data_IF_749663206608
#
_entry.id   IF_749663206608
#
_cell.length_a   1.000
_cell.length_b   1.000
_cell.length_c   1.000
_cell.angle_alpha   90.00
_cell.angle_beta   90.00
_cell.angle_gamma   90.00
#
_symmetry.space_group_name_H-M   'P 1'
#
loop_
_entity.id
_entity.type
_entity.pdbx_description
1 polymer ?
#
# COMPACT_ATOMS: atom_id res chain seq x y z
N UNK A 1 4.32 -38.73 -13.18
CA UNK A 1 3.01 -39.11 -12.41
C UNK A 1 2.18 -38.16 -12.94
N UNK A 2 1.68 -37.93 -14.61
CA UNK A 2 0.80 -36.52 -14.82
C UNK A 2 -0.33 -37.32 -14.28
N UNK A 3 -1.03 -36.21 -13.78
CA UNK A 3 -2.51 -35.87 -13.01
C UNK A 3 -3.11 -35.77 -14.51
N UNK A 4 -4.47 -36.71 -14.38
CA UNK A 4 -5.37 -35.76 -15.16
C UNK A 4 -5.93 -34.30 -15.09
N UNK A 5 -6.32 -34.02 -16.55
CA UNK A 5 -6.61 -32.50 -16.30
C UNK A 5 -7.83 -32.50 -15.33
N UNK A 6 -8.82 -33.59 -15.26
CA UNK A 6 -9.50 -33.19 -14.15
C UNK A 6 -9.33 -32.94 -12.84
N UNK A 7 -8.09 -33.84 -12.53
CA UNK A 7 -7.53 -33.62 -11.22
C UNK A 7 -6.88 -32.46 -11.19
N UNK A 8 -5.89 -31.85 -12.21
CA UNK A 8 -5.61 -30.77 -12.12
C UNK A 8 -6.54 -29.58 -11.73
N UNK A 9 -7.44 -29.35 -12.51
CA UNK A 9 -8.80 -28.60 -12.52
C UNK A 9 -9.22 -28.57 -10.82
N UNK A 10 -9.11 -29.41 -10.23
CA UNK A 10 -9.82 -29.74 -8.62
C UNK A 10 -8.83 -29.44 -8.07
N UNK A 11 -7.53 -29.33 -8.48
CA UNK A 11 -6.09 -28.58 -7.51
C UNK A 11 -6.78 -27.47 -7.44
N UNK A 12 -6.85 -26.65 -8.71
CA UNK A 12 -6.42 -25.20 -9.08
C UNK A 12 -7.76 -24.26 -8.49
N UNK A 13 -9.04 -24.44 -8.86
CA UNK A 13 -9.98 -24.49 -7.91
C UNK A 13 -10.22 -23.21 -6.44
N UNK A 14 -9.44 -24.29 -5.32
CA UNK A 14 -9.46 -23.87 -3.98
C UNK A 14 -8.85 -22.67 -4.04
N UNK A 15 -7.83 -22.47 -4.87
CA UNK A 15 -6.49 -21.42 -4.95
C UNK A 15 -7.17 -20.55 -5.58
N UNK A 16 -7.88 -20.47 -7.00
CA UNK A 16 -8.63 -19.56 -7.74
C UNK A 16 -9.29 -18.91 -7.11
N UNK A 17 -10.33 -19.44 -6.06
CA UNK A 17 -11.42 -18.73 -5.38
C UNK A 17 -10.80 -18.10 -4.08
N UNK A 18 -10.45 -18.86 -3.51
CA UNK A 18 -9.22 -17.83 -2.52
C UNK A 18 -8.79 -16.78 -2.76
N UNK A 19 -7.86 -16.65 -3.74
CA UNK A 19 -7.28 -15.38 -4.38
C UNK A 19 -8.39 -14.57 -4.75
N UNK A 20 -9.57 -14.70 -5.44
CA UNK A 20 -10.73 -13.73 -5.50
C UNK A 20 -11.28 -13.12 -4.60
N UNK A 21 -11.66 -14.40 -3.52
CA UNK A 21 -12.08 -13.54 -1.99
C UNK A 21 -11.27 -12.58 -1.37
N UNK A 22 -10.00 -13.28 -1.97
CA UNK A 22 -9.08 -12.11 -1.12
C UNK A 22 -8.83 -10.80 -1.95
N UNK A 23 -8.82 -10.73 -3.02
CA UNK A 23 -8.60 -9.28 -3.91
C UNK A 23 -10.06 -8.28 -3.17
N UNK A 24 -11.60 -9.14 -3.64
CA UNK A 24 -12.26 -8.43 -3.23
C UNK A 24 -12.63 -8.04 -1.37
N UNK A 25 -11.96 -9.08 -0.64
CA UNK A 25 -11.95 -8.73 0.96
C UNK A 25 -11.00 -7.28 0.89
N UNK A 26 -9.76 -7.65 0.03
CA UNK A 26 -8.51 -6.57 0.13
C UNK A 26 -8.84 -5.06 0.18
N UNK A 27 -9.87 -5.35 -1.32
CA UNK A 27 -10.21 -4.01 -2.01
C UNK A 27 -11.87 -3.50 -0.75
N UNK A 28 -12.85 -4.06 -0.40
CA UNK A 28 -13.36 -3.52 0.59
C UNK A 28 -12.43 -3.01 1.83
N UNK A 29 -11.69 -3.77 2.62
CA UNK A 29 -11.07 -3.54 3.53
C UNK A 29 -10.30 -2.37 3.40
N UNK A 30 -9.41 -2.09 2.27
CA UNK A 30 -8.92 -1.09 1.87
C UNK A 30 -9.91 0.42 2.02
N UNK A 31 -10.73 0.18 1.10
CA UNK A 31 -12.31 1.53 1.38
C UNK A 31 -11.90 1.80 2.72
N UNK A 32 -12.64 0.61 3.78
CA UNK A 32 -13.53 1.34 4.49
C UNK A 32 -12.29 1.79 5.95
N UNK A 33 -11.31 1.13 5.41
CA UNK A 33 -9.71 1.61 6.30
C UNK A 33 -9.14 3.09 6.40
N UNK A 34 -9.38 3.25 4.45
CA UNK A 34 -8.76 4.58 4.20
C UNK A 34 -10.05 5.96 4.57
N UNK A 35 -11.34 5.31 4.56
CA UNK A 35 -12.42 6.26 4.99
C UNK A 35 -12.37 6.36 6.52
N UNK A 36 -11.99 5.62 7.22
CA UNK A 36 -11.90 5.86 8.26
C UNK A 36 -10.86 6.11 9.06
N UNK A 37 -9.49 6.38 8.25
CA UNK A 37 -8.47 7.32 8.30
C UNK A 37 -8.80 8.55 7.82
N UNK A 38 -9.43 8.81 6.98
CA UNK A 38 -9.67 10.35 6.62
C UNK A 38 -10.91 11.07 7.65
N UNK A 39 -11.54 10.15 7.76
CA UNK A 39 -12.54 10.72 9.54
C UNK A 39 -11.44 10.93 10.73
N UNK A 40 -10.77 10.06 10.92
CA UNK A 40 -9.71 10.26 11.93
C UNK A 40 -9.13 11.53 11.92
N UNK A 41 -8.59 11.61 10.93
CA UNK A 41 -7.97 12.61 10.46
C UNK A 41 -8.41 14.14 10.63
N UNK A 42 -9.46 13.98 9.83
CA UNK A 42 -10.68 15.71 10.14
C UNK A 42 -10.90 15.77 11.27
N UNK A 43 -11.21 14.61 12.35
CA UNK A 43 -11.87 15.12 13.58
C UNK A 43 -10.79 14.73 14.83
N UNK A 44 -9.73 14.47 14.67
CA UNK A 44 -8.67 13.58 15.78
C UNK A 44 -7.46 14.11 15.78
N UNK A 45 -7.04 15.01 14.45
CA UNK A 45 -5.67 15.67 14.10
C UNK A 45 -5.73 17.24 15.30
N UNK A 46 -4.04 16.87 16.09
CA UNK A 46 -4.28 18.07 16.94
C UNK A 46 -3.61 19.24 15.73
N UNK A 47 -3.39 20.55 16.36
CA UNK A 47 -2.72 21.23 15.75
C UNK A 47 -1.67 21.36 15.58
N UNK A 48 -0.77 20.51 16.33
CA UNK A 48 0.24 20.56 15.94
C UNK A 48 0.66 19.55 15.17
N UNK A 49 -0.15 18.73 13.98
CA UNK A 49 -0.24 17.19 13.22
C UNK A 49 -1.20 17.95 11.77
N UNK A 50 -2.08 19.22 12.36
CA UNK A 50 -2.52 20.09 11.18
C UNK A 50 -1.93 19.77 9.84
N UNK A 51 -0.54 20.19 10.04
CA UNK A 51 0.37 20.79 8.54
C UNK A 51 0.25 19.17 8.37
N UNK A 52 0.62 18.43 8.72
CA UNK A 52 0.60 16.71 8.14
C UNK A 52 -0.66 16.42 7.73
N UNK A 53 -1.83 16.98 7.73
CA UNK A 53 -3.17 16.37 7.15
C UNK A 53 -3.29 16.50 5.97
N UNK A 54 -2.80 17.37 5.38
CA UNK A 54 -2.75 17.44 3.87
C UNK A 54 -2.16 15.99 2.89
N UNK A 55 -1.03 15.83 3.81
CA UNK A 55 -0.27 14.57 2.83
C UNK A 55 -0.73 13.51 3.24
N UNK A 56 -1.28 13.24 4.32
CA UNK A 56 -1.80 11.94 4.69
C UNK A 56 -3.61 11.42 4.31
N UNK A 57 -4.33 12.75 3.91
CA UNK A 57 -5.90 12.80 3.40
C UNK A 57 -5.03 12.53 1.56
N UNK A 58 -3.89 13.16 1.17
CA UNK A 58 -3.36 12.67 -0.20
C UNK A 58 -3.57 11.31 -0.24
N UNK A 59 -2.53 10.89 0.84
CA UNK A 59 -1.64 9.28 1.06
C UNK A 59 -3.25 8.33 0.49
N UNK A 60 -4.29 8.60 1.46
CA UNK A 60 -5.66 7.92 1.60
C UNK A 60 -6.43 8.26 0.38
N UNK A 61 -6.24 9.38 -0.91
CA UNK A 61 -7.29 9.58 -1.56
C UNK A 61 -6.60 8.55 -2.80
N UNK A 62 -4.78 8.86 -2.93
CA UNK A 62 -4.43 7.85 -3.65
C UNK A 62 -4.69 6.30 -3.24
N UNK A 63 -4.87 5.82 -2.21
CA UNK A 63 -5.08 4.16 -1.77
C UNK A 63 -6.42 4.04 -2.16
N UNK A 64 -7.36 4.89 -1.78
CA UNK A 64 -9.35 4.53 -2.67
C UNK A 64 -9.20 4.82 -3.69
N UNK A 65 -8.28 5.55 -4.95
CA UNK A 65 -8.20 5.26 -5.95
C UNK A 65 -7.60 4.13 -6.65
N UNK A 66 -6.76 3.67 -5.88
CA UNK A 66 -6.23 2.32 -6.43
C UNK A 66 -7.00 1.15 -5.88
N UNK A 67 -7.61 1.21 -4.62
CA UNK A 67 -8.54 0.38 -3.96
C UNK A 67 -9.75 -0.19 -5.04
N UNK A 68 -10.40 0.75 -5.68
CA UNK A 68 -11.18 1.04 -6.31
C UNK A 68 -10.78 0.62 -8.40
N UNK A 69 -10.04 1.03 -8.45
CA UNK A 69 -9.02 0.26 -9.94
C UNK A 69 -9.21 -0.87 -9.71
N UNK A 70 -8.40 -1.39 -8.64
CA UNK A 70 -8.04 -2.83 -8.30
C UNK A 70 -9.77 -3.64 -8.05
N UNK A 71 -10.76 -3.82 -7.31
CA UNK A 71 -12.05 -3.88 -7.21
C UNK A 71 -13.04 -3.97 -9.16
N UNK A 72 -12.84 -2.95 -9.67
CA UNK A 72 -12.85 -3.03 -11.21
C UNK A 72 -12.46 -3.69 -11.85
N UNK A 73 -11.17 -4.06 -11.92
CA UNK A 73 -10.53 -4.83 -13.10
C UNK A 73 -9.83 -6.09 -12.31
N UNK A 74 -9.70 -6.18 -11.19
CA UNK A 74 -9.01 -7.65 -10.64
C UNK A 74 -8.11 -7.97 -11.62
N UNK A 75 -7.23 -7.29 -11.89
CA UNK A 75 -5.94 -7.49 -13.13
C UNK A 75 -5.15 -8.33 -11.89
N UNK A 76 -4.70 -9.75 -12.93
CA UNK A 76 -3.69 -10.72 -12.40
C UNK A 76 -2.83 -10.86 -13.59
N UNK A 77 -1.20 -10.96 -13.02
CA UNK A 77 -0.31 -10.69 -13.98
C UNK A 77 0.35 -12.29 -14.15
N UNK A 78 0.68 -12.93 -14.82
CA UNK A 78 1.27 -13.81 -14.53
C UNK A 78 2.70 -14.20 -15.53
N UNK A 79 3.68 -15.18 -14.97
CA UNK A 79 5.28 -15.03 -15.95
C UNK A 79 5.52 -16.50 -16.33
N UNK A 80 5.60 -16.30 -18.06
CA UNK A 80 5.52 -17.60 -18.63
C UNK A 80 7.00 -17.65 -19.42
N UNK A 81 8.41 -18.04 -19.11
CA UNK A 81 9.26 -18.48 -20.04
C UNK A 81 10.17 -17.20 -20.96
N UNK A 82 9.70 -15.78 -19.85
CA UNK A 82 9.95 -14.50 -20.65
C UNK A 82 8.50 -13.84 -21.15
N UNK A 83 7.90 -14.22 -20.55
CA UNK A 83 6.34 -13.95 -21.87
C UNK A 83 5.72 -12.99 -20.23
N UNK A 84 5.55 -12.07 -20.21
CA UNK A 84 4.10 -11.43 -19.09
C UNK A 84 3.16 -11.54 -19.97
N UNK A 85 2.61 -12.26 -19.03
CA UNK A 85 1.26 -12.36 -19.54
C UNK A 85 0.05 -11.46 -18.06
N UNK A 86 -1.12 -10.49 -18.89
CA UNK A 86 -1.71 -9.62 -17.70
C UNK A 86 -2.75 -10.43 -18.50
N UNK A 87 -4.01 -10.47 -17.35
CA UNK A 87 -5.78 -10.49 -17.56
C UNK A 87 -6.20 -10.37 -16.48
N UNK A 88 -7.69 -9.85 -17.05
CA UNK A 88 -8.46 -9.45 -15.81
C UNK A 88 -9.57 -10.55 -15.07
N UNK A 89 -9.59 -11.04 -13.96
CA UNK A 89 -10.51 -11.68 -13.41
C UNK A 89 -11.60 -11.50 -12.70
N UNK A 90 -12.40 -9.75 -12.77
CA UNK A 90 -13.08 -9.04 -12.11
C UNK A 90 -14.36 -8.98 -13.03
N UNK A 91 -15.45 -8.26 -12.51
CA UNK A 91 -16.82 -8.20 -13.53
C UNK A 91 -17.09 -7.95 -14.96
N UNK A 92 -15.03 -7.61 -15.56
CA UNK A 92 -15.64 -7.42 -16.90
C UNK A 92 -14.11 -8.44 -17.62
N UNK A 93 -13.94 -9.36 -16.68
CA UNK A 93 -13.34 -10.63 -16.94
C UNK A 93 -13.67 -10.99 -19.05
N UNK A 94 -14.76 -10.64 -18.84
CA UNK A 94 -14.98 -11.39 -20.56
C UNK A 94 -15.01 -10.56 -21.84
N UNK A 95 -14.86 -8.90 -21.12
CA UNK A 95 -15.00 -7.73 -22.11
C UNK A 95 -13.49 -8.42 -23.24
N UNK A 96 -14.22 -8.18 -24.66
CA UNK A 96 -13.59 -7.75 -25.58
C UNK A 96 -12.43 -7.19 -25.99
N UNK A 97 -10.85 -7.37 -26.69
CA UNK A 97 -10.33 -6.20 -26.69
C UNK A 97 -10.83 -5.13 -27.69
N UNK A 98 -10.20 -4.08 -27.64
CA UNK A 98 -9.55 -3.64 -27.00
C UNK A 98 -10.26 -3.29 -25.37
N UNK A 99 -11.09 -3.33 -24.69
CA UNK A 99 -11.75 -2.77 -23.65
C UNK A 99 -10.73 -3.40 -21.97
N UNK A 100 -10.36 -4.79 -22.69
CA UNK A 100 -9.38 -5.67 -21.67
C UNK A 100 -8.19 -5.13 -21.50
N UNK A 101 -7.74 -4.11 -22.71
CA UNK A 101 -6.07 -3.39 -23.21
C UNK A 101 -6.10 -2.40 -22.00
N UNK A 102 -7.07 -1.76 -22.47
CA UNK A 102 -7.61 0.13 -21.79
C UNK A 102 -7.63 -0.20 -19.98
N UNK A 103 -8.23 -1.13 -19.87
CA UNK A 103 -8.75 -1.84 -18.64
C UNK A 103 -7.58 -1.89 -17.42
N UNK A 104 -6.33 -2.85 -18.23
CA UNK A 104 -4.77 -3.28 -18.07
C UNK A 104 -4.06 -1.94 -17.59
N UNK A 105 -4.46 -0.95 -18.35
CA UNK A 105 -3.79 0.18 -18.82
C UNK A 105 -4.18 0.88 -17.48
N UNK A 106 -5.60 1.16 -17.13
CA UNK A 106 -5.97 1.95 -15.77
C UNK A 106 -5.61 0.66 -14.85
N UNK A 107 -5.19 -0.02 -14.85
CA UNK A 107 -4.76 -0.68 -13.59
C UNK A 107 -3.24 -0.38 -13.68
N UNK A 108 -2.44 -0.38 -14.13
CA UNK A 108 -1.05 -0.07 -14.44
C UNK A 108 -0.57 1.16 -14.00
N UNK A 109 -1.79 2.18 -14.37
CA UNK A 109 -1.58 4.04 -14.31
C UNK A 109 -1.82 4.24 -12.51
N UNK A 110 -2.84 3.31 -12.10
CA UNK A 110 -2.66 3.44 -10.42
C UNK A 110 -1.83 2.54 -9.79
N UNK A 111 -0.87 1.37 -10.06
CA UNK A 111 -0.22 0.78 -9.58
C UNK A 111 1.00 1.58 -9.24
N UNK A 112 1.20 2.41 -10.36
CA UNK A 112 2.78 2.93 -10.75
C UNK A 112 2.55 4.30 -9.72
N UNK A 113 1.68 4.95 -9.83
CA UNK A 113 0.97 6.07 -9.28
C UNK A 113 1.16 5.85 -7.64
N UNK A 114 1.06 4.79 -6.87
CA UNK A 114 1.33 4.50 -5.70
C UNK A 114 2.51 4.10 -5.60
N UNK A 115 3.46 3.71 -6.28
CA UNK A 115 4.86 3.88 -6.35
C UNK A 115 5.61 5.85 -6.25
N UNK A 116 4.83 5.91 -7.11
CA UNK A 116 5.62 7.29 -7.79
C UNK A 116 4.91 8.38 -6.23
N UNK A 117 3.90 7.93 -6.00
CA UNK A 117 3.48 9.17 -4.89
C UNK A 117 4.55 8.99 -2.76
N UNK A 118 5.04 7.82 -3.56
CA UNK A 118 5.59 7.58 -1.77
C UNK A 118 6.59 8.88 -1.64
N UNK A 119 7.63 9.68 -2.12
CA UNK A 119 8.35 10.31 -2.11
C UNK A 119 7.49 11.52 -1.49
N UNK A 120 6.14 12.12 -2.19
CA UNK A 120 5.97 13.31 -1.44
C UNK A 120 6.18 13.48 -0.11
N UNK A 121 5.31 12.73 1.08
CA UNK A 121 5.57 12.46 2.24
C UNK A 121 7.05 13.09 3.04
N UNK A 122 7.60 12.42 2.11
CA UNK A 122 9.04 12.73 2.61
C UNK A 122 9.43 13.98 2.00
N UNK A 123 9.44 14.65 0.89
CA UNK A 123 9.66 15.50 0.42
C UNK A 123 8.73 16.79 1.50
N UNK A 124 7.52 16.99 1.70
CA UNK A 124 6.93 17.45 2.35
C UNK A 124 7.71 17.79 3.92
N UNK A 125 8.03 17.00 4.35
CA UNK A 125 8.69 17.05 5.71
C UNK A 125 9.89 17.58 5.31
N UNK A 126 10.58 17.24 4.59
CA UNK A 126 11.99 18.09 4.45
C UNK A 126 12.12 19.63 4.31
N UNK A 127 10.73 20.01 3.51
CA UNK A 127 11.03 21.55 3.58
C UNK A 127 9.98 21.92 5.07
N UNK A 128 9.30 21.33 5.43
CA UNK A 128 8.78 21.74 7.02
C UNK A 128 9.82 21.35 8.20
N UNK A 129 10.84 20.24 8.36
CA UNK A 129 11.43 20.33 9.51
C UNK A 129 13.14 20.77 9.01
N UNK A 130 13.27 20.76 7.78
CA UNK A 130 14.99 21.44 7.57
C UNK A 130 14.90 22.90 7.19
N UNK A 131 13.68 23.66 6.07
CA UNK A 131 13.54 25.03 5.92
C UNK A 131 12.52 25.06 6.50
N UNK A 132 12.48 24.55 7.53
CA UNK A 132 10.93 25.53 8.12
C UNK A 132 9.73 26.33 7.69
N UNK A 133 9.66 26.00 6.66
CA UNK A 133 9.23 26.33 5.29
C UNK A 133 7.73 24.72 5.01
N UNK A 134 6.15 25.44 4.93
CA UNK A 134 5.35 24.38 4.57
C UNK A 134 5.14 25.10 2.44
N UNK A 135 5.04 23.67 2.03
CA UNK A 135 4.91 23.73 0.72
C UNK A 135 3.58 24.94 0.38
N UNK A 136 3.94 25.77 -0.69
CA UNK A 136 2.28 26.38 -0.99
C UNK A 136 1.76 25.48 -1.46
N UNK A 137 0.58 25.73 -1.91
CA UNK A 137 -0.55 24.85 -2.58
C UNK A 137 -0.22 24.57 -4.09
N UNK A 138 0.59 25.53 -4.65
CA UNK A 138 0.80 25.80 -6.11
C UNK A 138 1.93 24.55 -6.14
N UNK A 139 3.35 24.50 -4.79
CA UNK A 139 4.30 23.83 -5.53
C UNK A 139 3.64 22.16 -5.23
N UNK A 140 2.95 22.20 -4.27
CA UNK A 140 2.21 21.00 -4.07
C UNK A 140 1.86 20.45 -4.59
N UNK A 141 0.51 21.03 -5.90
CA UNK A 141 -0.10 20.45 -7.21
C UNK A 141 0.92 20.23 -7.75
N UNK A 142 1.79 21.63 -8.27
CA UNK A 142 2.93 20.81 -9.15
C UNK A 142 3.84 19.70 -8.86
N UNK A 143 4.47 19.25 -7.59
CA UNK A 143 4.67 17.58 -7.23
C UNK A 143 3.27 16.75 -7.51
N UNK A 144 2.21 16.91 -7.42
CA UNK A 144 1.10 15.75 -7.36
C UNK A 144 0.85 15.58 -9.08
N UNK A 145 0.87 17.13 -9.55
CA UNK A 145 1.10 16.91 -11.38
C UNK A 145 1.96 15.99 -11.67
N UNK A 146 3.22 16.61 -11.31
CA UNK A 146 4.58 15.86 -11.84
C UNK A 146 4.48 14.54 -11.45
N UNK A 147 4.25 14.05 -10.70
CA UNK A 147 3.78 12.41 -10.49
C UNK A 147 2.98 11.85 -10.90
N UNK A 148 2.05 12.41 -11.58
CA UNK A 148 1.01 11.67 -12.22
C UNK A 148 1.33 11.66 -13.67
N UNK A 149 1.99 12.77 -14.16
CA UNK A 149 2.29 13.03 -15.56
C UNK A 149 3.27 11.69 -16.07
N UNK A 150 4.29 11.52 -14.80
CA UNK A 150 5.44 10.36 -14.96
C UNK A 150 4.65 9.37 -15.34
N UNK A 151 3.71 9.02 -14.43
CA UNK A 151 2.57 7.60 -14.55
C UNK A 151 1.82 7.40 -15.68
N UNK A 152 1.84 8.51 -16.34
CA UNK A 152 1.16 8.31 -17.54
C UNK A 152 1.53 7.95 -18.55
N UNK A 153 3.10 8.81 -18.47
CA UNK A 153 3.89 8.56 -19.48
C UNK A 153 4.52 6.87 -19.28
N UNK A 154 4.32 6.78 -17.98
CA UNK A 154 4.64 5.15 -17.94
C UNK A 154 3.79 4.14 -18.44
N UNK A 155 2.68 4.67 -18.22
CA UNK A 155 1.23 3.83 -18.74
C UNK A 155 1.29 4.23 -20.52
N UNK A 156 1.91 5.10 -21.13
CA UNK A 156 2.12 4.79 -22.33
C UNK A 156 3.04 4.07 -22.56
N UNK A 157 4.15 4.09 -22.00
CA UNK A 157 5.17 2.89 -22.26
C UNK A 157 4.73 1.67 -22.24
N UNK A 158 4.32 1.56 -21.14
CA UNK A 158 3.11 0.23 -20.90
C UNK A 158 2.52 -0.06 -22.21
N UNK A 159 1.42 0.54 -22.39
CA UNK A 159 0.55 0.64 -23.66
C UNK A 159 1.57 0.14 -25.07
N UNK A 160 2.11 0.93 -25.63
CA UNK A 160 2.97 0.61 -26.45
C UNK A 160 3.67 -0.46 -26.25
N UNK A 161 4.61 -1.07 -25.29
CA UNK A 161 4.90 -2.31 -25.22
C UNK A 161 3.58 -3.42 -25.36
N UNK A 162 2.92 -3.86 -24.79
CA UNK A 162 1.82 -4.24 -24.71
C UNK A 162 0.75 -4.22 -25.97
N UNK A 163 0.80 -3.56 -26.68
CA UNK A 163 0.02 -3.33 -28.05
C UNK A 163 0.15 -4.57 -29.36
N UNK A 164 -1.07 -5.31 -29.74
CA UNK A 164 -0.87 -6.14 -30.17
C UNK A 164 -0.19 -5.72 -31.65
N UNK A 165 0.29 -6.35 -32.50
CA UNK A 165 1.01 -6.63 -33.33
C UNK A 165 1.03 -7.85 -33.93
N UNK A 166 0.37 -8.71 -33.79
CA UNK A 166 0.37 -10.23 -34.17
C UNK A 166 -0.29 -11.01 -33.62
N UNK A 167 -0.96 -11.88 -33.86
CA UNK A 167 -1.92 -13.27 -33.37
C UNK A 167 -1.53 -13.71 -31.76
N UNK A 168 -2.07 -13.14 -30.89
CA UNK A 168 -2.38 -13.40 -29.19
C UNK A 168 -2.39 -14.89 -29.14
N UNK A 169 -2.97 -15.65 -30.28
CA UNK A 169 -2.91 -16.87 -29.35
C UNK A 169 -1.73 -17.87 -29.78
N UNK A 170 -0.40 -17.18 -30.36
CA UNK A 170 0.42 -18.09 -29.74
C UNK A 170 1.13 -17.96 -28.35
N UNK A 171 0.27 -17.53 -27.71
CA UNK A 171 0.97 -17.65 -26.17
C UNK A 171 -0.67 -18.06 -25.55
N UNK A 172 -1.75 -18.71 -26.32
CA UNK A 172 -3.03 -18.90 -25.76
C UNK A 172 -2.58 -20.17 -24.87
N UNK A 173 -1.23 -21.00 -24.63
CA UNK A 173 -0.77 -22.08 -24.00
C UNK A 173 -0.56 -21.68 -22.73
N UNK A 174 -0.19 -20.88 -22.43
CA UNK A 174 -0.15 -20.43 -20.93
C UNK A 174 -1.34 -19.84 -20.07
N UNK A 175 -2.19 -19.55 -21.25
CA UNK A 175 -3.54 -19.20 -20.33
C UNK A 175 -4.56 -20.52 -20.44
N UNK A 176 -4.42 -21.28 -21.35
CA UNK A 176 -4.81 -22.93 -21.30
C UNK A 176 -4.75 -23.36 -20.41
N UNK A 177 -3.62 -23.38 -19.02
CA UNK A 177 -3.55 -23.76 -18.04
C UNK A 177 -4.94 -23.89 -16.94
N UNK A 178 -5.63 -24.66 -16.60
CA UNK A 178 -6.84 -24.76 -15.99
C UNK A 178 -6.95 -23.77 -14.59
N UNK A 179 -5.99 -23.58 -14.24
CA UNK A 179 -6.18 -21.86 -13.32
C UNK A 179 -6.91 -21.05 -14.14
N UNK A 180 -6.87 -20.89 -15.68
CA UNK A 180 -7.43 -19.75 -16.06
C UNK A 180 -8.60 -20.09 -16.61
N UNK A 181 -8.71 -21.15 -16.49
CA UNK A 181 -10.10 -21.37 -17.35
C UNK A 181 -11.62 -21.26 -16.53
N UNK A 182 -12.18 -20.94 -16.77
CA UNK A 182 -13.89 -20.45 -15.64
C UNK A 182 -14.55 -21.64 -15.83
N UNK A 183 -15.56 -21.88 -15.38
CA UNK A 183 -16.50 -23.67 -14.49
C UNK A 183 -17.09 -23.95 -16.06
N UNK A 184 -17.16 -22.98 -17.54
CA UNK A 184 -17.93 -22.95 -18.30
C UNK A 184 -16.88 -23.50 -19.81
N UNK A 185 -15.29 -23.52 -19.41
CA UNK A 185 -14.17 -23.73 -19.85
C UNK A 185 -13.59 -22.55 -20.72
N UNK A 186 -14.62 -20.95 -20.62
CA UNK A 186 -14.45 -19.89 -20.92
C UNK A 186 -12.64 -19.28 -20.55
N UNK A 187 -11.94 -18.82 -21.54
CA UNK A 187 -10.89 -18.03 -21.68
C UNK A 187 -10.71 -16.53 -20.88
N UNK A 188 -10.13 -15.94 -20.00
CA UNK A 188 -10.71 -14.65 -20.16
C UNK A 188 -10.03 -13.90 -21.43
N UNK A 189 -9.97 -12.67 -21.80
CA UNK A 189 -9.14 -11.96 -22.62
C UNK A 189 -7.83 -11.66 -21.87
N UNK A 190 -7.03 -11.93 -22.44
CA UNK A 190 -5.49 -10.98 -21.97
C UNK A 190 -4.58 -10.34 -22.70
N UNK A 191 -3.91 -9.46 -22.36
CA UNK A 191 -2.44 -8.69 -23.16
C UNK A 191 -1.51 -9.73 -22.47
N UNK A 192 -0.31 -9.73 -23.56
CA UNK A 192 1.16 -10.03 -22.96
C UNK A 192 2.25 -9.72 -23.89
N UNK A 193 3.23 -9.61 -23.69
CA UNK A 193 4.60 -9.30 -23.90
C UNK A 193 5.21 -10.21 -24.11
N UNK A 194 6.56 -10.59 -24.57
CA UNK A 194 7.56 -11.27 -25.05
C UNK A 194 8.98 -10.14 -24.46
N UNK A 195 9.74 -11.09 -23.81
CA UNK A 195 11.38 -10.49 -23.15
C UNK A 195 12.32 -10.49 -24.80
N UNK A 196 11.88 -11.49 -25.77
CA UNK A 196 12.33 -11.39 -27.05
C UNK A 196 12.13 -10.07 -27.90
N UNK A 197 10.71 -9.61 -27.44
CA UNK A 197 10.63 -7.95 -27.78
C UNK A 197 11.51 -7.04 -27.32
N UNK A 198 12.44 -6.47 -27.47
CA UNK A 198 13.08 -5.18 -26.58
C UNK A 198 12.14 -4.36 -26.42
N UNK A 199 11.07 -4.41 -26.81
CA UNK A 199 9.95 -3.13 -25.95
C UNK A 199 9.97 -3.62 -24.29
N UNK A 200 9.85 -4.60 -24.35
CA UNK A 200 9.68 -5.41 -22.63
C UNK A 200 10.67 -4.85 -22.38
N UNK A 201 11.76 -5.52 -22.22
CA UNK A 201 13.04 -4.98 -21.73
C UNK A 201 13.55 -3.54 -21.10
N UNK A 202 12.92 -2.83 -22.64
CA UNK A 202 12.58 -1.34 -22.05
C UNK A 202 12.11 -0.83 -21.12
N UNK A 203 11.04 -1.58 -21.42
CA UNK A 203 9.64 -0.99 -20.33
C UNK A 203 10.26 -1.80 -18.72
N UNK A 204 10.66 -2.92 -18.50
CA UNK A 204 11.67 -3.38 -17.16
C UNK A 204 12.40 -2.94 -16.59
N UNK A 205 13.27 -2.23 -17.72
CA UNK A 205 14.41 -1.41 -17.23
C UNK A 205 14.18 0.04 -17.06
N UNK A 206 13.08 0.67 -17.44
CA UNK A 206 12.41 1.98 -16.92
C UNK A 206 11.60 1.79 -15.61
N UNK A 207 11.07 0.88 -15.58
CA UNK A 207 9.94 0.43 -14.39
C UNK A 207 11.41 0.05 -12.85
N UNK A 208 12.39 -0.59 -13.04
CA UNK A 208 13.52 -0.77 -12.16
C UNK A 208 14.06 0.59 -11.77
N UNK A 209 14.74 1.41 -12.98
CA UNK A 209 14.90 2.50 -12.81
C UNK A 209 14.37 3.85 -11.51
N UNK A 210 13.18 3.80 -12.32
CA UNK A 210 12.02 4.37 -11.94
C UNK A 210 11.79 4.47 -10.32
N UNK A 211 11.57 2.97 -10.16
CA UNK A 211 11.65 2.56 -8.87
C UNK A 211 12.54 2.76 -8.29
N UNK A 212 13.83 2.56 -8.38
CA UNK A 212 15.16 3.02 -7.95
C UNK A 212 15.21 4.24 -7.70
N UNK A 213 15.22 5.39 -8.11
CA UNK A 213 14.78 6.98 -8.41
C UNK A 213 14.04 7.35 -6.76
N UNK A 214 12.87 6.30 -6.98
CA UNK A 214 11.47 7.30 -5.85
C UNK A 214 12.45 6.66 -4.61
N UNK A 215 12.43 5.26 -4.48
CA UNK A 215 13.10 4.73 -3.14
C UNK A 215 14.46 5.95 -2.76
N UNK A 216 16.02 5.89 -3.72
CA UNK A 216 16.35 6.91 -3.03
C UNK A 216 16.06 8.37 -2.99
N UNK A 217 15.07 8.67 -3.54
CA UNK A 217 14.83 10.12 -3.03
C UNK A 217 14.19 9.99 -1.39
N UNK A 218 13.37 9.25 -1.07
CA UNK A 218 12.92 8.82 -0.29
C UNK A 218 14.08 8.93 0.71
N UNK A 219 14.78 7.73 0.72
CA UNK A 219 16.24 7.33 1.50
C UNK A 219 16.64 9.12 1.76
N UNK A 220 16.81 9.61 0.91
CA UNK A 220 18.11 10.79 0.90
C UNK A 220 16.94 11.89 2.01
N UNK A 221 15.48 12.11 1.57
CA UNK A 221 14.90 12.98 2.31
C UNK A 221 14.95 12.60 3.80
N UNK A 222 14.81 11.26 3.93
CA UNK A 222 14.84 10.71 5.06
C UNK A 222 16.27 11.11 6.25
N UNK A 223 16.99 10.81 5.73
CA UNK A 223 18.50 10.90 6.26
C UNK A 223 18.87 12.68 6.45
N UNK A 224 18.28 13.39 5.67
CA UNK A 224 18.18 14.60 5.82
C UNK A 224 17.68 15.19 7.25
N UNK A 225 16.06 14.56 7.46
CA UNK A 225 15.38 14.93 8.13
C UNK A 225 15.79 14.19 9.44
N UNK A 226 16.55 13.33 9.19
CA UNK A 226 16.79 12.14 10.49
C UNK A 226 18.26 13.16 11.19
N UNK A 227 19.27 13.68 10.28
CA UNK A 227 20.09 14.58 10.61
C UNK A 227 19.60 15.65 11.67
N UNK A 228 18.56 16.64 10.69
CA UNK A 228 18.41 18.04 11.21
C UNK A 228 17.14 17.88 12.73
N UNK A 229 16.67 16.84 12.66
CA UNK A 229 15.61 16.05 14.06
C UNK A 229 16.44 15.89 14.98
N UNK A 230 17.91 15.50 14.99
CA UNK A 230 18.49 15.17 15.76
C UNK A 230 19.73 16.56 16.01
N UNK A 231 19.72 17.39 15.46
CA UNK A 231 20.66 19.05 15.95
C UNK A 231 19.99 19.22 16.57
N UNK A 232 18.24 19.60 16.53
CA UNK A 232 17.26 20.21 16.81
C UNK A 232 16.75 19.35 18.40
N UNK A 233 17.28 18.47 18.57
CA UNK A 233 16.84 17.11 19.69
C UNK A 233 16.75 18.38 21.19
N UNK A 234 17.81 18.92 21.57
CA UNK A 234 18.12 19.89 22.44
C UNK A 234 17.46 21.07 22.62
N UNK A 235 16.87 21.84 21.73
CA UNK A 235 15.99 22.78 21.31
C UNK A 235 14.51 22.36 21.63
N UNK A 236 14.13 21.55 21.28
CA UNK A 236 12.69 21.10 21.05
C UNK A 236 12.19 20.59 21.87
N UNK A 237 11.02 21.26 22.31
CA UNK A 237 10.27 20.51 23.77
C UNK A 237 9.87 19.12 23.49
N UNK A 238 9.92 18.22 24.04
CA UNK A 238 9.50 17.21 24.54
C UNK A 238 8.12 16.67 23.79
N UNK A 239 7.15 17.34 24.09
CA UNK A 239 6.08 17.09 22.88
C UNK A 239 6.13 17.19 21.52
N UNK A 240 7.13 18.54 21.03
CA UNK A 240 7.43 18.60 19.35
C UNK A 240 8.33 17.19 19.14
N UNK A 241 8.96 17.06 19.83
CA UNK A 241 10.28 15.61 19.62
C UNK A 241 9.34 14.59 19.25
N UNK A 242 8.40 14.40 20.28
CA UNK A 242 7.51 13.20 20.25
C UNK A 242 6.58 12.94 18.75
N UNK A 243 5.97 14.11 18.23
CA UNK A 243 5.15 14.21 16.99
C UNK A 243 6.18 14.00 15.85
N UNK A 244 7.18 14.87 16.08
CA UNK A 244 8.38 14.43 14.70
C UNK A 244 8.82 12.70 14.88
N UNK A 245 9.09 12.17 15.86
CA UNK A 245 9.76 10.71 16.03
C UNK A 245 8.22 9.89 15.68
N UNK A 246 7.21 9.96 16.21
CA UNK A 246 5.50 9.63 15.77
C UNK A 246 5.63 9.26 13.72
N UNK A 247 5.50 10.80 13.42
CA UNK A 247 5.54 10.78 12.36
C UNK A 247 6.55 10.12 11.15
N UNK A 248 8.19 10.16 12.10
CA UNK A 248 8.94 9.56 10.64
C UNK A 248 9.10 7.47 11.04
N UNK A 249 8.56 7.00 11.92
CA UNK A 249 8.27 6.02 12.26
C UNK A 249 7.15 5.82 11.11
N UNK A 250 5.60 6.33 11.33
CA UNK A 250 5.18 6.32 10.03
C UNK A 250 5.47 6.17 8.71
N UNK A 251 5.54 7.05 8.46
CA UNK A 251 6.36 7.10 7.06
C UNK A 251 7.66 6.13 6.64
N UNK A 252 8.22 5.84 7.40
CA UNK A 252 9.37 4.91 7.02
C UNK A 252 8.74 3.48 7.05
N UNK A 253 7.57 3.06 7.98
CA UNK A 253 6.22 1.94 7.87
C UNK A 253 5.71 1.69 6.39
N UNK A 254 5.32 3.10 6.77
CA UNK A 254 4.68 3.44 4.92
C UNK A 254 5.63 3.35 3.57
N UNK A 255 6.88 3.44 3.82
CA UNK A 255 7.56 2.96 2.53
C UNK A 255 8.33 1.63 2.75
N UNK A 256 8.35 0.96 3.79
CA UNK A 256 9.47 -0.62 3.68
C UNK A 256 8.16 -1.23 3.42
N UNK A 257 6.56 -0.89 3.98
CA UNK A 257 5.55 -1.86 2.99
C UNK A 257 5.52 -2.53 1.89
N UNK A 258 5.32 -1.62 0.82
CA UNK A 258 5.32 -1.36 -0.47
C UNK A 258 6.79 -1.66 -1.21
N UNK A 259 7.75 -1.63 -0.57
CA UNK A 259 9.22 -2.01 -1.04
C UNK A 259 9.00 -3.72 -0.84
N UNK A 260 8.87 -4.50 0.35
CA UNK A 260 8.74 -6.05 0.54
C UNK A 260 7.41 -6.58 -0.01
N UNK A 261 6.31 -6.03 -0.38
CA UNK A 261 5.15 -6.48 -0.75
C UNK A 261 5.32 -6.58 -1.85
N UNK A 262 5.48 -5.53 -2.79
CA UNK A 262 5.73 -5.04 -4.46
C UNK A 262 6.95 -5.06 -5.16
N UNK A 263 7.88 -3.76 -4.70
CA UNK A 263 8.89 -3.75 -5.04
C UNK A 263 9.74 -4.70 -5.62
N UNK A 264 10.43 -5.30 -4.10
CA UNK A 264 11.42 -6.25 -4.28
C UNK A 264 10.64 -7.64 -4.82
N UNK A 265 9.60 -8.02 -4.66
CA UNK A 265 9.13 -9.34 -5.10
C UNK A 265 8.50 -9.36 -6.68
N UNK A 266 8.38 -7.72 -7.23
CA UNK A 266 7.87 -7.49 -8.58
C UNK A 266 9.53 -7.85 -9.34
N UNK A 267 10.95 -6.67 -8.28
CA UNK A 267 12.04 -7.02 -9.35
C UNK A 267 12.89 -8.31 -9.38
N UNK A 268 12.35 -9.20 -8.29
CA UNK A 268 12.88 -10.45 -8.40
C UNK A 268 12.21 -11.15 -9.58
N UNK A 269 10.94 -10.88 -9.64
CA UNK A 269 10.10 -11.99 -10.92
C UNK A 269 10.87 -11.54 -12.46
N UNK A 270 10.73 -10.13 -12.52
CA UNK A 270 11.27 -9.63 -13.41
C UNK A 270 12.21 -10.06 -14.06
N UNK A 271 13.86 -10.16 -13.14
CA UNK A 271 14.67 -11.26 -13.27
C UNK A 271 14.48 -12.65 -13.87
N UNK A 272 14.05 -13.31 -12.78
CA UNK A 272 13.44 -14.66 -13.35
C UNK A 272 13.08 -14.81 -14.25
N UNK A 273 12.17 -13.53 -14.76
CA UNK A 273 11.74 -13.75 -16.09
C UNK A 273 12.55 -13.64 -17.63
N UNK A 274 13.63 -12.60 -17.23
CA UNK A 274 14.55 -12.07 -18.19
C UNK A 274 15.35 -13.32 -18.57
N UNK A 275 15.46 -14.15 -17.42
CA UNK A 275 16.64 -16.04 -17.92
C UNK A 275 15.55 -16.80 -18.25
N UNK A 276 14.40 -16.73 -18.71
CA UNK A 276 13.16 -17.61 -18.91
C UNK A 276 12.83 -18.40 -18.08
N UNK A 277 12.24 -18.41 -16.69
CA UNK A 277 12.03 -19.15 -15.39
C UNK A 277 10.35 -18.77 -15.82
N UNK A 278 9.59 -19.85 -15.56
CA UNK A 278 8.36 -20.12 -15.53
C UNK A 278 7.81 -20.12 -14.00
N UNK A 279 6.54 -19.12 -13.96
CA UNK A 279 5.63 -19.30 -12.82
C UNK A 279 4.91 -20.22 -12.53
N UNK A 280 4.17 -20.41 -14.00
CA UNK A 280 2.76 -21.80 -14.00
C UNK A 280 1.92 -21.45 -13.09
N UNK A 281 1.09 -20.09 -13.46
CA UNK A 281 0.20 -19.12 -12.37
C UNK A 281 0.48 -18.70 -11.01
N UNK A 282 1.39 -18.77 -10.51
CA UNK A 282 1.73 -18.17 -9.09
C UNK A 282 2.53 -16.74 -9.25
N UNK A 283 2.51 -16.01 -10.30
CA UNK A 283 2.47 -14.78 -10.41
C UNK A 283 1.39 -14.08 -9.55
N UNK A 284 -0.02 -14.44 -9.91
CA UNK A 284 -1.20 -14.23 -8.69
C UNK A 284 -0.78 -13.86 -7.48
N UNK A 285 -0.10 -14.74 -7.06
CA UNK A 285 -0.25 -14.16 -5.51
C UNK A 285 0.83 -13.44 -5.36
N UNK A 286 1.80 -12.36 -6.42
CA UNK A 286 2.09 -11.35 -6.74
C UNK A 286 0.95 -10.02 -6.45
N UNK A 287 0.09 -10.55 -7.23
CA UNK A 287 -0.91 -9.19 -7.60
C UNK A 287 -1.64 -9.45 -6.16
N UNK A 288 -2.27 -10.20 -5.59
CA UNK A 288 -2.78 -10.68 -4.39
C UNK A 288 -2.35 -10.01 -3.30
N UNK A 289 -1.17 -9.64 -3.14
CA UNK A 289 0.03 -9.00 -2.24
C UNK A 289 -0.16 -7.22 -2.05
N UNK A 290 0.36 -6.99 -3.78
CA UNK A 290 -0.35 -5.26 -4.24
C UNK A 290 -1.28 -5.49 -3.43
N UNK A 291 -3.00 -6.25 -3.37
CA UNK A 291 -3.78 -5.79 -3.44
C UNK A 291 -4.15 -5.19 -1.95
N UNK A 292 -3.74 -5.59 -1.18
CA UNK A 292 -3.55 -4.87 0.25
C UNK A 292 -2.38 -3.85 0.83
N UNK A 293 -1.87 -2.86 -0.34
CA UNK A 293 -1.03 -2.40 0.21
C UNK A 293 -1.90 -1.38 1.10
N UNK A 294 -2.60 -0.77 0.05
CA UNK A 294 -3.78 0.48 0.46
C UNK A 294 -4.26 0.11 2.16
N UNK A 295 -4.44 -1.03 2.03
CA UNK A 295 -5.28 -1.51 3.75
C UNK A 295 -3.87 -1.20 4.59
N UNK A 296 -2.38 -2.06 4.47
CA UNK A 296 -1.43 -1.46 4.87
C UNK A 296 -1.42 -0.18 5.37
N UNK A 297 -1.17 0.45 4.11
CA UNK A 297 -0.69 2.10 4.22
C UNK A 297 -1.73 3.05 5.56
N UNK A 298 -2.97 2.50 5.41
CA UNK A 298 -3.99 3.15 6.15
C UNK A 298 -3.98 2.49 7.61
N UNK A 299 -3.47 1.14 7.91
CA UNK A 299 -3.44 0.60 9.34
C UNK A 299 -2.51 0.88 9.91
N UNK A 300 -1.30 1.16 9.20
CA UNK A 300 -0.35 1.35 9.79
C UNK A 300 -0.19 2.58 10.23
N UNK A 301 -0.60 3.59 9.86
CA UNK A 301 -1.50 4.83 9.87
C UNK A 301 -1.95 5.27 11.07
N UNK A 302 -2.86 5.01 11.22
CA UNK A 302 -4.45 4.58 12.40
C UNK A 302 -3.46 3.79 13.62
N UNK A 303 -2.26 3.02 13.31
CA UNK A 303 -1.87 2.06 14.63
C UNK A 303 -0.26 3.02 14.74
N UNK A 304 0.21 3.69 14.24
CA UNK A 304 1.30 4.51 14.52
C UNK A 304 1.37 5.62 14.95
N UNK A 305 0.34 6.66 14.61
CA UNK A 305 -0.21 8.06 14.88
C UNK A 305 -1.05 7.17 16.67
N UNK A 306 -0.20 8.08 17.46
CA UNK A 306 -0.96 8.03 18.96
C UNK A 306 -2.17 8.45 19.20
N UNK A 307 -2.50 9.60 18.35
CA UNK A 307 -3.99 10.10 18.69
C UNK A 307 -5.10 9.22 18.19
N UNK A 308 -4.73 8.81 16.77
CA UNK A 308 -5.62 8.18 16.24
C UNK A 308 -6.30 6.55 17.27
N UNK A 309 -4.85 6.05 17.55
CA UNK A 309 -5.15 4.59 18.28
C UNK A 309 -5.58 4.94 19.48
N UNK A 310 -5.35 6.56 20.31
CA UNK A 310 -6.15 6.57 21.23
C UNK A 310 -7.67 6.86 21.55
N UNK A 311 -8.09 7.38 20.40
CA UNK A 311 -9.56 7.35 20.04
C UNK A 311 -9.70 6.10 20.08
N UNK A 312 -9.06 4.95 18.92
CA UNK A 312 -10.14 4.13 18.67
C UNK A 312 -9.84 3.18 20.42
N UNK A 313 -9.29 3.22 21.19
CA UNK A 313 -9.28 2.32 22.42
C UNK A 313 -10.35 3.18 23.97
N UNK A 314 -10.64 4.37 23.25
CA UNK A 314 -11.13 5.47 23.85
C UNK A 314 -12.92 5.16 23.09
N UNK A 315 -13.27 4.80 22.38
CA UNK A 315 -14.36 4.59 21.54
C UNK A 315 -15.38 3.46 21.81
N UNK A 316 -16.58 3.52 22.47
CA UNK A 316 -17.11 2.48 23.11
C UNK A 316 -17.14 1.05 22.62
N UNK A 317 -16.59 0.45 21.59
CA UNK A 317 -16.37 -0.56 20.57
C UNK A 317 -15.65 -1.49 21.27
N UNK A 318 -14.59 -0.87 21.81
CA UNK A 318 -13.28 -1.38 22.47
C UNK A 318 -13.72 -1.94 24.73
N UNK A 319 -14.79 -0.40 25.11
CA UNK A 319 -15.21 -1.45 26.20
C UNK A 319 -16.30 -2.37 26.18
N UNK A 320 -16.21 -2.82 25.21
CA UNK A 320 -17.22 -4.26 25.31
C UNK A 320 -16.47 -5.02 25.05
N UNK A 321 -15.53 -5.52 24.50
CA UNK A 321 -14.31 -6.61 24.53
C UNK A 321 -13.63 -6.58 25.95
N UNK A 322 -13.01 -5.16 26.27
CA UNK A 322 -12.12 -5.39 27.48
C UNK A 322 -12.65 -4.51 28.38
N UNK A 323 -13.59 -5.50 29.45
CA UNK A 323 -13.94 -4.08 30.86
C UNK A 323 -12.90 -4.01 31.75
N UNK A 324 -12.50 -2.88 31.51
CA UNK A 324 -11.74 -1.71 32.44
C UNK A 324 -11.08 -2.44 33.58
N UNK A 325 -10.09 -1.49 33.12
CA UNK A 325 -8.65 -1.77 34.24
C UNK A 325 -8.83 -0.13 34.86
N UNK A 326 -10.26 0.49 34.61
CA UNK A 326 -10.22 2.17 35.23
C UNK A 326 -11.01 2.05 36.67
N UNK A 327 -10.99 0.85 37.52
CA UNK A 327 -11.46 0.60 38.11
C UNK A 327 -10.91 0.06 39.45
N UNK A 328 -9.59 0.03 39.57
CA UNK A 328 -8.24 -0.50 40.24
C UNK A 328 -7.58 0.62 40.60
N UNK A 329 -7.47 1.62 39.56
CA UNK A 329 -6.75 3.24 39.60
C UNK A 329 -7.68 3.97 41.26
N UNK A 330 -8.81 4.09 40.54
CA UNK A 330 -9.12 4.77 41.73
C UNK A 330 -9.55 4.03 43.38
N UNK A 331 -9.39 2.88 43.26
CA UNK A 331 -9.50 2.53 44.38
C UNK A 331 -7.70 2.45 45.54
N UNK A 332 -6.52 2.31 44.35
CA UNK A 332 -5.29 2.47 45.19
C UNK A 332 -4.99 3.94 45.24
N UNK A 333 -5.73 5.04 44.43
CA UNK A 333 -5.57 6.53 44.82
C UNK A 333 -5.83 6.59 46.26
N UNK A 334 -7.24 6.32 46.54
CA UNK A 334 -8.18 6.42 47.69
C UNK A 334 -7.43 5.81 48.63
N UNK A 335 -6.92 4.37 48.29
CA UNK A 335 -5.80 3.95 49.57
C UNK A 335 -4.84 4.36 49.98
N UNK A 336 -4.24 5.28 48.89
CA UNK A 336 -2.89 5.79 49.55
C UNK A 336 -3.13 7.27 49.87
N UNK A 337 -4.22 7.47 49.73
CA UNK A 337 -4.91 9.12 50.73
C UNK A 337 -5.21 8.63 51.85
N UNK A 338 -5.98 7.85 52.02
CA UNK A 338 -6.39 6.97 53.40
C UNK A 338 -5.17 6.95 54.42
N UNK A 339 -4.50 5.93 54.07
CA UNK A 339 -3.06 5.70 54.46
C UNK A 339 -1.68 6.94 54.74
N UNK A 340 -2.39 7.96 54.36
CA UNK A 340 -1.10 9.64 54.63
C UNK A 340 -2.46 10.17 55.60
N UNK A 341 -3.78 10.03 56.05
CA UNK A 341 -4.51 10.82 56.68
C UNK A 341 -4.24 9.92 57.91
N UNK A 342 -4.11 8.25 58.29
CA UNK A 342 -4.12 7.77 59.42
C UNK A 342 -2.54 8.40 60.01
N UNK A 343 -1.65 7.95 58.67
CA UNK A 343 -0.03 8.40 59.67
C UNK A 343 -0.41 10.13 60.27
N UNK A 344 -1.06 11.13 59.55
CA UNK A 344 -0.32 12.15 60.09
C UNK A 344 -1.78 12.49 61.58
N UNK A 345 -3.04 11.40 61.93
CA UNK A 345 -3.22 11.35 62.66
C UNK A 345 -1.97 10.45 63.68
N UNK A 346 -1.56 9.57 63.89
CA UNK A 346 -0.70 9.06 64.67
C UNK A 346 0.49 9.84 65.02
N UNK A 347 0.61 10.98 63.97
CA UNK A 347 2.03 11.59 64.13
C UNK A 347 1.37 13.16 65.54
N UNK A 348 0.42 12.74 65.67
CA UNK A 348 -0.31 13.93 66.68
C UNK A 348 -0.12 13.82 68.32
N UNK A 349 -0.05 12.46 68.50
CA UNK A 349 -0.43 12.22 69.77
C UNK A 349 0.31 12.91 70.50
N UNK A 350 0.73 13.77 71.58
CA UNK A 350 1.33 13.98 72.98
C UNK A 350 1.42 13.11 74.00
N UNK A 351 2.38 12.07 74.24
CA UNK A 351 2.45 11.40 74.86
C UNK A 351 4.48 11.89 75.47
#
# INVERSE_FOLDING_TARGET
MMMNVTQEHSYWMPLKTILHISDWFSGILALCANFFLIFLIITKTTNELKVYSRILIQSCLVDITFAVITLITNSQIDFNGGIILMTMTGPFRHQPNPITFHMINIYIVGLFSCVMFLPIPFIFRYFAVCKSRVLTAFEYAFLILLCFTISILYTCLHAWTFWPRGDLTKYSYIIDHPFWKDEDGTLPNFVAADFKDGRLFILVSCTMILGTISYLLIIAFNVLIYRKLTSLKSTMSAKTCEVHRQLSKVLKYQAMVPFFICVMPLSLVFLLSAIGTKTDGKGVILTMLVSYLPVMNSLSTILFVRQYRRTITQTRLFRIFCPNRAIQDRTSVERTSYIKDIRSMMSRSPL
#
